data_IF_581382141367
#
_entry.id   IF_581382141367
#
_cell.length_a   1.000
_cell.length_b   1.000
_cell.length_c   1.000
_cell.angle_alpha   90.00
_cell.angle_beta   90.00
_cell.angle_gamma   90.00
#
_symmetry.space_group_name_H-M   'P 1'
#
loop_
_entity.id
_entity.type
_entity.pdbx_description
1 polymer ?
#
# COMPACT_ATOMS: atom_id res chain seq x y z
N UNK A 1 -9.19 1.56 8.65
CA UNK A 1 -9.48 0.36 8.09
C UNK A 1 -10.07 0.65 6.44
N UNK A 2 -11.37 1.61 6.59
CA UNK A 2 -11.91 1.57 4.46
C UNK A 2 -10.69 2.06 3.58
N UNK A 3 -9.86 2.72 4.34
CA UNK A 3 -8.46 3.97 2.83
C UNK A 3 -7.89 2.75 2.86
N UNK A 4 -6.89 2.13 3.18
CA UNK A 4 -6.74 0.55 2.58
C UNK A 4 -6.83 -0.35 1.67
N UNK A 5 -7.79 -0.72 2.11
CA UNK A 5 -8.93 -1.32 0.97
C UNK A 5 -9.11 -0.87 -0.68
N UNK A 6 -9.06 0.07 -0.48
CA UNK A 6 -8.72 1.06 -1.43
C UNK A 6 -7.61 1.83 -1.91
N UNK A 7 -6.75 1.88 -1.06
CA UNK A 7 -5.04 2.49 -1.72
C UNK A 7 -5.09 1.72 -3.10
N UNK A 8 -4.46 2.94 -3.96
CA UNK A 8 -3.67 2.41 -5.00
C UNK A 8 -2.57 3.12 -5.33
N UNK A 9 -1.76 4.05 -4.54
CA UNK A 9 -0.65 4.73 -4.56
C UNK A 9 -0.36 4.28 -2.41
N UNK A 10 0.78 4.32 -2.70
CA UNK A 10 1.90 4.38 -1.74
C UNK A 10 3.21 4.59 -1.32
N UNK A 11 2.89 6.02 -0.88
CA UNK A 11 3.91 6.76 -1.52
C UNK A 11 4.98 6.99 -0.57
N UNK A 12 6.36 6.79 -1.03
CA UNK A 12 7.57 6.95 0.18
C UNK A 12 8.27 8.14 0.32
N UNK A 13 8.82 8.68 1.49
CA UNK A 13 9.53 9.74 1.18
C UNK A 13 10.82 9.66 1.95
N UNK A 14 11.82 10.56 1.99
CA UNK A 14 12.48 10.47 3.06
C UNK A 14 12.39 10.97 4.18
N UNK A 15 12.19 10.28 5.20
CA UNK A 15 11.96 11.32 6.62
C UNK A 15 12.87 12.04 6.98
N UNK A 16 14.35 12.74 6.34
CA UNK A 16 14.76 13.59 6.53
C UNK A 16 14.12 14.82 5.63
N UNK A 17 13.21 14.85 4.83
CA UNK A 17 12.52 15.89 3.52
C UNK A 17 11.68 16.47 4.38
N UNK A 18 11.81 17.30 5.36
CA UNK A 18 10.10 17.81 5.22
C UNK A 18 9.45 18.75 4.20
N UNK A 19 10.62 18.89 3.82
CA UNK A 19 9.82 19.70 2.58
C UNK A 19 9.14 18.85 1.69
N UNK A 20 9.62 17.64 1.44
CA UNK A 20 8.32 16.79 1.11
C UNK A 20 6.99 16.40 1.49
N UNK A 21 7.63 16.11 2.99
CA UNK A 21 6.19 16.06 3.40
C UNK A 21 5.37 16.83 3.74
N UNK A 22 5.68 17.75 3.59
CA UNK A 22 4.85 19.26 3.59
C UNK A 22 3.92 19.06 2.25
N UNK A 23 4.39 18.85 1.19
CA UNK A 23 3.58 18.70 -0.04
C UNK A 23 2.72 17.49 0.08
N UNK A 24 2.63 16.61 1.08
CA UNK A 24 1.75 15.78 0.68
C UNK A 24 -0.10 15.76 0.33
N UNK A 25 -0.48 16.97 0.78
CA UNK A 25 -1.47 17.20 0.48
C UNK A 25 -1.88 17.67 -1.19
N UNK A 26 -1.09 18.17 -1.45
CA UNK A 26 -1.01 18.99 -2.77
C UNK A 26 -0.59 17.50 -4.01
N UNK A 27 0.19 16.22 -3.46
CA UNK A 27 0.19 15.02 -4.29
C UNK A 27 -0.60 14.18 -4.47
N UNK A 28 -1.48 14.20 -2.87
CA UNK A 28 -2.62 13.58 -2.70
C UNK A 28 -2.33 11.59 -3.00
N UNK A 29 -1.37 11.43 -2.27
CA UNK A 29 -1.65 10.01 -2.77
C UNK A 29 -2.61 9.28 -1.87
N UNK A 30 -3.29 7.83 -1.80
CA UNK A 30 -4.05 7.57 -1.39
C UNK A 30 -3.00 7.23 0.39
N UNK A 31 -1.84 6.57 0.39
CA UNK A 31 -1.17 6.41 1.50
C UNK A 31 -0.05 7.35 1.73
N UNK A 32 0.55 8.05 2.40
CA UNK A 32 1.97 8.57 2.18
C UNK A 32 3.05 8.04 3.24
N UNK A 33 3.94 8.03 3.14
CA UNK A 33 4.72 6.76 4.15
C UNK A 33 6.46 8.16 4.30
N UNK A 34 6.50 8.26 5.52
CA UNK A 34 7.73 8.93 6.08
C UNK A 34 8.89 7.79 5.82
N UNK A 35 9.78 7.82 5.73
CA UNK A 35 10.97 6.26 5.37
C UNK A 35 11.65 6.65 6.35
N UNK A 36 12.14 6.22 7.52
CA UNK A 36 13.15 5.68 8.10
C UNK A 36 14.07 4.62 8.00
N UNK A 37 13.85 3.88 7.18
CA UNK A 37 14.75 3.28 6.34
C UNK A 37 15.94 3.42 5.60
N UNK A 38 16.03 2.56 4.26
CA UNK A 38 16.76 2.70 3.14
C UNK A 38 16.87 4.27 2.69
N UNK A 39 16.01 4.89 2.76
CA UNK A 39 15.95 6.51 2.25
C UNK A 39 16.71 7.45 3.55
N UNK A 40 17.25 6.82 4.61
CA UNK A 40 17.67 7.55 5.52
C UNK A 40 19.44 6.86 5.86
N UNK A 41 19.86 7.33 5.75
CA UNK A 41 21.78 7.02 6.50
C UNK A 41 21.55 6.54 7.88
N UNK A 42 22.52 5.78 8.20
CA UNK A 42 23.12 4.81 9.45
C UNK A 42 22.97 6.29 10.68
N UNK A 43 23.95 7.44 10.21
CA UNK A 43 24.44 8.08 11.39
C UNK A 43 23.14 9.58 11.42
N UNK A 44 21.90 9.53 11.04
CA UNK A 44 21.18 10.23 10.57
C UNK A 44 19.75 9.73 10.79
N UNK A 45 19.27 8.68 11.30
CA UNK A 45 18.46 7.54 11.60
C UNK A 45 17.44 8.20 13.12
N UNK A 46 18.41 8.75 14.23
CA UNK A 46 17.93 9.65 15.21
C UNK A 46 17.41 10.92 14.68
N UNK A 47 17.83 11.77 13.57
CA UNK A 47 17.97 13.40 13.36
C UNK A 47 16.71 12.93 12.67
N UNK A 48 16.47 12.14 11.47
CA UNK A 48 15.41 12.13 10.76
C UNK A 48 14.45 11.42 11.49
N UNK A 49 13.88 10.95 12.60
CA UNK A 49 12.54 10.51 13.30
C UNK A 49 12.26 11.91 14.33
N UNK A 50 13.01 13.20 14.68
CA UNK A 50 12.56 14.44 14.80
C UNK A 50 11.62 15.49 13.40
N UNK A 51 12.60 15.15 12.26
CA UNK A 51 12.34 15.60 11.52
C UNK A 51 10.52 14.95 10.69
N UNK A 52 10.25 13.79 10.18
CA UNK A 52 9.82 13.69 9.78
C UNK A 52 8.13 13.59 11.08
N UNK A 53 8.46 13.64 12.60
CA UNK A 53 6.93 13.99 13.74
C UNK A 53 6.76 15.18 13.03
N UNK A 54 7.65 16.05 13.46
CA UNK A 54 7.36 17.65 13.42
C UNK A 54 6.87 18.08 12.03
N UNK A 55 7.40 17.94 10.84
CA UNK A 55 6.67 17.47 9.84
C UNK A 55 5.38 17.16 9.61
N UNK A 56 4.82 15.78 10.63
CA UNK A 56 3.48 15.02 9.78
C UNK A 56 2.51 16.28 11.12
N UNK A 57 3.11 16.42 12.06
CA UNK A 57 2.48 16.91 13.16
C UNK A 57 2.01 18.63 12.55
N UNK A 58 2.98 19.72 11.69
CA UNK A 58 2.41 20.40 11.34
C UNK A 58 1.17 20.41 10.55
N UNK A 59 1.51 19.59 9.41
CA UNK A 59 0.03 18.48 8.21
C UNK A 59 -0.89 18.59 9.13
N UNK A 60 -0.99 17.95 10.16
CA UNK A 60 -2.16 17.28 11.06
C UNK A 60 -1.61 17.12 12.72
N UNK A 61 -2.27 18.32 12.78
CA UNK A 61 -2.20 18.97 14.32
C UNK A 61 -2.82 17.60 15.33
N UNK A 62 -2.07 16.97 16.61
CA UNK A 62 -3.24 16.41 16.85
C UNK A 62 -4.46 17.25 17.99
N UNK A 63 -4.52 18.33 17.67
CA UNK A 63 -5.31 19.15 18.59
C UNK A 63 -6.46 19.85 18.01
N UNK A 64 -6.15 19.26 16.18
CA UNK A 64 -7.20 19.01 15.14
C UNK A 64 -8.02 17.77 15.23
N UNK A 65 -7.59 17.10 15.86
CA UNK A 65 -7.79 15.53 15.74
C UNK A 65 -6.61 14.82 14.89
N UNK A 66 -5.67 15.08 14.74
CA UNK A 66 -4.17 14.30 14.23
C UNK A 66 -4.52 13.78 12.58
N UNK A 67 -5.51 14.04 12.06
CA UNK A 67 -5.41 13.18 10.96
C UNK A 67 -6.28 13.93 9.46
N UNK A 68 -5.68 13.56 8.67
CA UNK A 68 -6.14 14.37 7.10
C UNK A 68 -6.23 13.39 6.43
N UNK A 69 -7.24 14.36 5.06
CA UNK A 69 -7.24 13.56 3.94
C UNK A 69 -6.87 12.12 3.03
N UNK A 70 -5.68 12.61 3.79
CA UNK A 70 -4.51 11.55 3.19
C UNK A 70 -4.04 10.92 4.57
N UNK A 71 -3.98 9.14 4.46
CA UNK A 71 -3.23 8.73 5.32
C UNK A 71 -1.82 8.51 5.39
N UNK A 72 -1.54 8.80 6.48
CA UNK A 72 0.57 9.00 6.95
C UNK A 72 0.99 7.75 7.71
N UNK A 73 1.72 7.54 7.69
CA UNK A 73 2.56 6.08 8.16
C UNK A 73 3.96 6.65 8.35
N UNK A 74 4.82 5.79 8.82
CA UNK A 74 5.69 6.14 9.29
C UNK A 74 6.82 4.27 8.74
N UNK A 75 7.32 4.63 7.70
CA UNK A 75 8.51 3.37 8.03
C UNK A 75 9.38 3.16 8.86
N UNK A 76 9.31 1.77 9.63
CA UNK A 76 10.53 1.86 10.49
C UNK A 76 11.81 1.26 10.14
N UNK A 77 12.93 1.05 10.96
CA UNK A 77 13.54 0.01 10.43
C UNK A 77 13.24 -1.72 10.64
N UNK A 78 14.07 -2.11 9.85
CA UNK A 78 13.90 -3.79 10.39
C UNK A 78 14.09 -3.91 11.45
N UNK A 79 13.11 -4.96 12.30
CA UNK A 79 13.39 -5.86 13.64
C UNK A 79 14.95 -6.39 13.85
N UNK A 80 15.41 -5.85 15.02
CA UNK A 80 16.42 -6.55 15.37
C UNK A 80 17.78 -5.39 15.02
N UNK A 81 17.12 -4.34 14.46
CA UNK A 81 18.17 -3.27 14.21
C UNK A 81 18.10 -2.32 15.36
N UNK A 82 19.29 -1.44 16.05
CA UNK A 82 19.48 -0.64 17.31
C UNK A 82 18.48 0.52 16.85
N UNK A 83 17.53 0.32 15.84
CA UNK A 83 16.69 1.90 15.37
C UNK A 83 15.43 1.43 15.44
N UNK A 84 15.26 0.37 15.72
CA UNK A 84 13.56 0.23 15.47
C UNK A 84 12.56 0.31 16.46
N UNK A 85 12.90 -0.06 17.85
CA UNK A 85 12.22 0.72 19.42
C UNK A 85 12.02 2.08 19.36
N UNK A 86 13.08 2.88 18.94
CA UNK A 86 13.24 4.46 19.03
C UNK A 86 11.62 4.57 17.54
N UNK A 87 12.09 3.92 16.54
CA UNK A 87 11.38 4.37 15.77
C UNK A 87 9.87 4.40 15.36
N UNK A 88 9.69 3.16 16.42
CA UNK A 88 8.06 2.69 16.72
C UNK A 88 7.70 3.97 18.07
N UNK A 89 8.32 4.35 18.82
CA UNK A 89 8.20 5.23 19.90
C UNK A 89 7.91 6.64 19.50
N UNK A 90 8.91 6.99 18.26
CA UNK A 90 8.60 7.85 17.32
C UNK A 90 7.45 8.18 16.65
N UNK A 91 7.18 7.18 15.88
CA UNK A 91 5.51 7.02 15.04
C UNK A 91 4.71 7.11 16.36
N UNK A 92 4.70 6.61 17.80
CA UNK A 92 2.97 6.58 18.77
C UNK A 92 3.46 8.01 18.69
N UNK A 93 4.54 8.78 19.03
CA UNK A 93 4.65 9.67 19.68
C UNK A 93 3.88 11.08 18.56
N UNK A 94 3.92 11.21 17.10
CA UNK A 94 2.78 11.93 15.99
C UNK A 94 1.31 11.60 15.62
N UNK A 95 1.27 12.18 14.62
CA UNK A 95 0.06 12.56 14.02
C UNK A 95 -0.01 11.06 13.18
N UNK A 96 0.46 9.80 12.53
CA UNK A 96 0.34 8.82 11.77
C UNK A 96 -0.54 8.29 12.35
N UNK A 97 -1.50 7.20 11.35
CA UNK A 97 -2.38 6.37 11.58
C UNK A 97 -1.39 5.03 11.69
N UNK A 98 -0.42 4.76 11.53
CA UNK A 98 0.18 3.84 11.98
C UNK A 98 1.94 3.52 11.09
N UNK A 99 2.39 2.05 11.26
CA UNK A 99 3.41 1.96 10.70
C UNK A 99 3.56 0.60 9.77
N UNK A 100 4.58 1.37 8.56
CA UNK A 100 5.71 -0.20 7.53
C UNK A 100 6.11 -0.62 8.11
N UNK A 101 6.21 -1.97 7.76
CA UNK A 101 7.31 -2.60 8.82
C UNK A 101 8.07 -3.58 8.14
N UNK A 102 9.05 -3.35 7.59
CA UNK A 102 10.53 -4.09 6.29
C UNK A 102 10.74 -5.13 6.53
N UNK A 103 11.01 -5.97 5.57
CA UNK A 103 11.55 -7.62 5.82
C UNK A 103 11.24 -8.42 7.07
N UNK A 104 9.82 -8.93 6.89
CA UNK A 104 8.94 -9.29 7.83
C UNK A 104 9.39 -11.01 7.48
N UNK A 105 10.05 -11.85 8.17
CA UNK A 105 10.08 -12.86 7.90
C UNK A 105 9.36 -14.22 8.78
N UNK A 106 8.78 -13.61 10.26
CA UNK A 106 8.33 -15.14 10.64
C UNK A 106 6.98 -14.30 11.67
N UNK A 107 6.57 -14.92 12.03
CA UNK A 107 4.97 -14.66 13.27
C UNK A 107 5.69 -14.01 14.55
N UNK A 108 6.94 -14.87 15.03
CA UNK A 108 7.49 -13.98 16.10
C UNK A 108 7.54 -12.61 16.32
N UNK A 109 8.33 -12.33 15.03
CA UNK A 109 9.09 -10.99 14.53
C UNK A 109 7.57 -10.06 14.47
N UNK A 110 6.48 -10.48 13.86
CA UNK A 110 4.81 -9.97 14.45
C UNK A 110 4.41 -9.78 15.11
N UNK A 111 4.68 -10.87 16.38
CA UNK A 111 4.68 -10.76 18.34
C UNK A 111 5.30 -9.44 18.65
N UNK A 112 6.50 -9.22 18.00
CA UNK A 112 7.28 -8.53 18.88
C UNK A 112 6.73 -7.07 18.49
N UNK A 113 6.38 -6.56 16.81
CA UNK A 113 6.05 -5.18 16.51
C UNK A 113 4.80 -5.04 17.38
N UNK A 114 3.97 -5.78 17.63
CA UNK A 114 2.31 -6.07 18.51
C UNK A 114 3.31 -5.42 19.92
N UNK A 115 3.87 -6.24 20.29
CA UNK A 115 4.34 -5.84 21.86
C UNK A 115 4.74 -4.61 21.58
N UNK A 116 5.94 -4.27 20.60
CA UNK A 116 6.22 -3.08 20.67
C UNK A 116 5.52 -1.91 20.93
N UNK A 117 4.77 -1.75 19.94
CA UNK A 117 3.15 -1.07 19.80
C UNK A 117 2.28 -1.04 21.25
N UNK A 118 1.95 -2.06 21.68
CA UNK A 118 1.33 -1.93 23.26
C UNK A 118 1.65 -1.56 23.79
N UNK A 119 3.43 -1.48 24.41
CA UNK A 119 4.20 -0.86 25.60
C UNK A 119 4.04 0.77 25.06
N UNK A 120 3.60 1.07 23.86
CA UNK A 120 3.31 2.34 23.63
C UNK A 120 1.68 2.87 23.35
N UNK A 121 0.73 2.12 23.71
CA UNK A 121 -0.60 2.19 24.18
C UNK A 121 -1.07 2.31 22.81
N UNK A 122 -0.50 1.73 21.79
CA UNK A 122 -0.97 1.97 20.53
C UNK A 122 -1.62 0.66 19.26
N UNK A 123 -2.10 -0.10 19.99
CA UNK A 123 -2.41 -1.39 19.71
C UNK A 123 -3.18 -1.39 18.63
N UNK A 124 -4.21 -0.10 18.43
CA UNK A 124 -5.04 0.02 17.42
C UNK A 124 -4.14 0.51 15.84
N UNK A 125 -2.73 0.64 15.96
CA UNK A 125 -2.22 1.48 15.02
C UNK A 125 -2.53 0.01 13.88
N UNK A 126 -2.55 1.39 12.50
CA UNK A 126 -2.18 0.67 10.96
C UNK A 126 -0.96 -0.35 10.90
N UNK A 127 -1.10 -1.38 10.79
CA UNK A 127 0.26 -1.86 10.35
C UNK A 127 0.63 -2.82 9.08
N UNK A 128 1.72 -2.01 8.06
CA UNK A 128 1.74 -2.93 6.71
C UNK A 128 2.59 -3.78 6.84
N UNK A 129 2.44 -4.73 6.46
CA UNK A 129 3.74 -5.97 6.58
C UNK A 129 4.88 -5.89 5.03
N UNK A 130 6.09 -5.23 4.54
CA UNK A 130 6.73 -5.86 3.80
C UNK A 130 7.46 -6.58 3.44
N UNK A 131 7.11 -7.85 3.00
CA UNK A 131 7.52 -9.08 1.89
C UNK A 131 8.53 -8.97 1.43
N UNK A 132 9.70 -8.83 1.78
CA UNK A 132 10.78 -8.65 0.79
C UNK A 132 12.05 -8.85 0.93
N UNK A 133 11.80 -10.91 1.96
CA UNK A 133 13.14 -11.69 1.79
C UNK A 133 12.34 -12.58 0.75
N UNK A 134 13.50 -13.93 1.04
CA UNK A 134 13.03 -15.16 0.50
C UNK A 134 12.39 -15.68 1.33
N UNK A 135 12.40 -15.57 3.22
CA UNK A 135 12.03 -15.84 3.67
C UNK A 135 10.45 -15.86 4.11
N UNK A 136 10.38 -14.85 4.30
CA UNK A 136 8.78 -13.79 4.49
C UNK A 136 8.18 -14.01 2.91
N UNK A 137 8.83 -14.10 1.99
CA UNK A 137 7.21 -15.05 0.41
C UNK A 137 7.03 -15.91 0.95
N UNK A 138 8.39 -17.02 1.36
CA UNK A 138 7.87 -18.06 1.37
C UNK A 138 6.99 -18.83 2.04
N UNK A 139 6.96 -17.82 3.32
CA UNK A 139 6.03 -17.93 4.54
C UNK A 139 4.52 -16.85 4.27
N UNK A 140 4.39 -16.16 3.68
CA UNK A 140 3.95 -15.23 3.21
C UNK A 140 2.22 -14.95 3.84
N UNK A 141 1.66 -17.01 3.47
CA UNK A 141 0.47 -17.18 4.25
C UNK A 141 0.59 -17.39 5.52
N UNK A 142 1.34 -17.77 6.37
CA UNK A 142 0.96 -17.73 7.57
C UNK A 142 1.52 -16.50 8.33
N UNK A 143 2.64 -15.55 7.97
CA UNK A 143 2.95 -14.33 8.13
C UNK A 143 1.42 -13.38 7.94
N UNK A 144 0.93 -13.66 7.08
CA UNK A 144 -0.02 -12.63 6.78
C UNK A 144 -1.78 -13.14 7.04
N UNK A 145 -1.85 -14.32 7.92
CA UNK A 145 -2.75 -15.14 9.10
C UNK A 145 -2.95 -14.14 10.77
N UNK A 146 -1.46 -13.35 10.81
CA UNK A 146 -1.21 -12.89 12.30
C UNK A 146 -2.19 -11.30 12.03
N UNK A 147 -2.68 -11.03 11.31
CA UNK A 147 -3.46 -9.58 11.88
C UNK A 147 -2.12 -8.51 11.07
N UNK A 148 -1.68 -8.19 10.30
CA UNK A 148 -1.79 -7.43 9.67
C UNK A 148 -2.68 -6.40 9.32
N UNK A 149 -2.66 -5.18 8.45
CA UNK A 149 -3.59 -4.17 7.82
C UNK A 149 -3.56 -4.81 6.35
N UNK A 150 -2.10 -4.32 5.71
CA UNK A 150 -2.09 -4.80 4.43
C UNK A 150 -0.84 -5.28 4.67
N UNK A 151 -0.31 -6.20 2.96
CA UNK A 151 1.12 -5.82 2.79
C UNK A 151 1.17 -5.04 1.17
N UNK A 152 2.85 -5.25 1.21
CA UNK A 152 3.40 -4.68 0.14
C UNK A 152 4.20 -5.96 -0.47
N UNK A 153 4.77 -6.25 -1.41
CA UNK A 153 5.86 -6.90 -2.16
C UNK A 153 7.48 -5.91 -2.63
N UNK A 154 8.21 -6.19 -2.02
CA UNK A 154 9.59 -5.42 -2.22
C UNK A 154 10.60 -5.94 -3.17
N UNK A 155 9.90 -5.98 -4.17
CA UNK A 155 10.93 -6.93 -4.97
C UNK A 155 12.54 -6.80 -5.21
N UNK A 156 12.95 -5.41 -4.90
CA UNK A 156 14.46 -5.07 -5.10
C UNK A 156 15.35 -6.03 -3.75
N UNK A 157 15.05 -5.16 -2.83
CA UNK A 157 15.00 -6.84 -1.38
C UNK A 157 15.17 -8.30 -1.54
N UNK A 158 13.86 -8.56 -2.27
CA UNK A 158 13.53 -9.87 -2.36
C UNK A 158 14.73 -10.28 -3.43
N UNK A 159 15.06 -9.77 -4.64
CA UNK A 159 15.98 -10.01 -5.54
C UNK A 159 17.59 -9.91 -4.98
N UNK A 160 17.95 -8.68 -4.18
CA UNK A 160 19.28 -9.19 -3.78
C UNK A 160 19.12 -10.24 -2.50
N UNK A 161 18.42 -10.32 -1.97
CA UNK A 161 18.55 -11.67 -0.73
C UNK A 161 18.57 -12.87 -1.36
N UNK A 162 17.96 -13.13 -2.91
CA UNK A 162 18.04 -14.42 -3.56
C UNK A 162 19.21 -14.06 -4.08
N UNK A 163 20.28 -13.06 -4.10
CA UNK A 163 21.32 -13.46 -5.03
C UNK A 163 20.83 -12.89 -6.72
N UNK A 164 20.04 -12.61 -6.98
CA UNK A 164 19.42 -12.70 -8.71
C UNK A 164 19.52 -11.08 -9.11
N UNK A 165 18.99 -10.75 -9.95
CA UNK A 165 19.36 -9.73 -11.05
C UNK A 165 17.59 -9.07 -11.70
N UNK A 166 17.61 -7.38 -11.03
CA UNK A 166 16.29 -7.59 -11.78
C UNK A 166 16.87 -7.42 -13.12
N UNK A 167 15.40 -7.04 -13.64
CA UNK A 167 15.09 -7.53 -15.38
C UNK A 167 13.98 -6.18 -15.42
N UNK A 168 14.08 -5.60 -16.79
CA UNK A 168 12.57 -4.81 -17.12
C UNK A 168 11.73 -5.94 -17.44
N UNK A 169 11.37 -7.22 -17.80
CA UNK A 169 10.22 -8.03 -18.14
C UNK A 169 9.83 -8.58 -16.58
N UNK A 170 10.66 -8.67 -15.44
CA UNK A 170 10.26 -8.75 -14.12
C UNK A 170 10.01 -10.24 -13.46
N UNK A 171 10.31 -11.19 -15.12
CA UNK A 171 9.90 -12.33 -15.06
C UNK A 171 11.39 -13.35 -14.21
N UNK A 172 11.88 -12.77 -13.10
CA UNK A 172 12.75 -13.03 -11.88
C UNK A 172 11.81 -13.10 -10.80
N UNK A 173 11.17 -12.01 -10.82
CA UNK A 173 9.87 -11.99 -9.58
C UNK A 173 8.29 -12.41 -9.53
N UNK A 174 8.17 -12.92 -10.54
CA UNK A 174 6.75 -13.36 -10.79
C UNK A 174 6.22 -14.25 -10.24
N UNK A 175 7.02 -15.28 -9.86
CA UNK A 175 6.21 -16.17 -8.46
C UNK A 175 5.96 -15.06 -7.39
N UNK A 176 7.35 -14.99 -6.67
CA UNK A 176 7.84 -14.45 -5.72
C UNK A 176 5.91 -13.36 -5.23
N UNK A 177 5.68 -12.48 -6.53
CA UNK A 177 5.06 -11.30 -6.55
C UNK A 177 3.47 -12.35 -6.78
N UNK A 178 3.29 -12.92 -7.38
CA UNK A 178 2.38 -13.99 -7.44
C UNK A 178 1.69 -14.59 -6.02
N UNK A 179 3.28 -15.24 -5.39
CA UNK A 179 2.68 -15.85 -4.30
C UNK A 179 2.31 -14.87 -3.09
N UNK A 180 3.05 -13.25 -3.08
CA UNK A 180 2.48 -12.53 -2.14
C UNK A 180 1.01 -11.97 -2.43
N UNK A 181 0.58 -11.97 -3.28
CA UNK A 181 -0.78 -11.52 -3.94
C UNK A 181 -1.96 -12.51 -2.97
N UNK A 182 -1.60 -13.70 -3.77
CA UNK A 182 -2.52 -15.28 -3.49
C UNK A 182 -2.17 -15.37 -1.66
N UNK A 183 -1.72 -14.77 -1.10
CA UNK A 183 -1.35 -15.09 0.68
C UNK A 183 -2.24 -13.80 0.93
N UNK A 184 -2.41 -12.68 0.46
CA UNK A 184 -3.03 -11.20 0.57
C UNK A 184 -4.25 -11.96 0.16
N UNK A 185 -4.59 -12.45 -0.33
CA UNK A 185 -6.45 -12.68 -0.92
C UNK A 185 -6.71 -13.66 -0.14
N UNK A 186 -5.88 -14.55 0.80
CA UNK A 186 -6.29 -15.51 1.73
C UNK A 186 -6.88 -15.09 2.72
N UNK A 187 -5.96 -13.73 2.88
CA UNK A 187 -6.37 -13.01 4.59
C UNK A 187 -6.98 -12.43 4.35
N UNK A 188 -7.20 -11.97 3.21
CA UNK A 188 -8.62 -11.08 3.18
C UNK A 188 -8.15 -9.56 3.15
N UNK A 189 -6.51 -9.28 2.89
CA UNK A 189 -5.98 -8.01 3.30
C UNK A 189 -5.61 -7.46 1.92
N UNK A 190 -5.65 -6.39 1.70
CA UNK A 190 -5.04 -5.17 0.66
C UNK A 190 -3.53 -5.21 0.24
N UNK A 191 -3.22 -5.69 -0.84
CA UNK A 191 -1.96 -6.06 -1.35
C UNK A 191 -1.15 -5.02 -2.35
N UNK A 192 -0.04 -4.56 -2.03
CA UNK A 192 0.43 -3.18 -2.58
C UNK A 192 1.71 -3.48 -3.56
N UNK A 193 1.92 -3.44 -5.05
CA UNK A 193 2.95 -3.87 -5.70
C UNK A 193 4.03 -2.87 -5.71
N UNK A 194 5.27 -3.85 -6.14
CA UNK A 194 6.49 -3.40 -6.20
C UNK A 194 6.65 -2.12 -6.93
N UNK A 195 7.99 -1.14 -6.37
CA UNK A 195 8.05 -0.24 -7.00
C UNK A 195 8.94 -0.38 -8.55
N UNK A 196 8.70 0.85 -9.12
CA UNK A 196 9.65 0.51 -10.53
C UNK A 196 10.29 2.16 -9.90
N UNK A 197 11.83 1.71 -10.33
CA UNK A 197 12.98 2.47 -10.28
C UNK A 197 13.18 3.22 -11.25
N UNK A 198 12.95 3.27 -12.39
CA UNK A 198 12.96 4.20 -13.78
C UNK A 198 12.13 5.37 -13.49
N UNK A 199 12.62 6.26 -13.07
CA UNK A 199 11.27 7.70 -12.99
C UNK A 199 11.44 8.17 -14.41
N UNK A 200 11.33 8.08 -15.40
CA UNK A 200 11.95 8.41 -16.33
C UNK A 200 11.11 8.03 -17.58
N UNK A 201 10.85 6.35 -17.51
CA UNK A 201 10.26 5.70 -17.76
C UNK A 201 8.18 5.59 -17.93
N UNK A 202 7.44 6.62 -17.96
CA UNK A 202 5.91 6.16 -17.76
C UNK A 202 5.11 5.00 -18.16
N UNK A 203 5.72 4.50 -19.40
CA UNK A 203 5.31 3.19 -20.37
C UNK A 203 5.22 2.62 -19.48
N UNK A 204 6.85 2.22 -18.69
CA UNK A 204 7.31 1.16 -18.19
C UNK A 204 6.27 1.08 -16.78
N UNK A 205 5.81 1.93 -16.24
CA UNK A 205 5.53 1.89 -14.71
C UNK A 205 3.78 1.79 -15.10
N UNK A 206 3.01 1.92 -16.35
CA UNK A 206 2.28 1.92 -16.41
C UNK A 206 1.55 0.41 -17.01
N UNK A 207 2.78 -0.08 -17.17
CA UNK A 207 2.73 -1.73 -17.78
C UNK A 207 2.73 -2.92 -16.59
N UNK A 208 3.75 -1.93 -15.60
CA UNK A 208 4.39 -2.84 -15.03
C UNK A 208 3.02 -2.86 -13.71
N UNK A 209 2.59 -1.97 -13.27
CA UNK A 209 1.21 -1.50 -12.66
C UNK A 209 -0.31 -2.12 -13.09
N UNK A 210 -0.51 -2.39 -14.27
CA UNK A 210 -1.02 -3.13 -15.24
C UNK A 210 -0.57 -5.01 -14.59
N UNK A 211 0.29 -5.08 -14.84
CA UNK A 211 0.58 -6.67 -14.76
C UNK A 211 0.24 -6.99 -13.27
N UNK A 212 0.80 -6.12 -12.44
CA UNK A 212 0.29 -6.11 -10.87
C UNK A 212 -0.88 -6.45 -10.38
N UNK A 213 -1.90 -5.49 -11.04
CA UNK A 213 -3.57 -5.47 -10.59
C UNK A 213 -4.09 -6.79 -11.47
N UNK A 214 -3.44 -7.31 -12.44
CA UNK A 214 -3.82 -8.37 -13.07
C UNK A 214 -3.77 -10.03 -12.33
N UNK A 215 -2.49 -9.51 -11.70
CA UNK A 215 -2.27 -10.36 -10.43
C UNK A 215 -3.02 -10.51 -9.54
N UNK A 216 -3.74 -9.47 -9.08
CA UNK A 216 -4.91 -9.36 -7.77
C UNK A 216 -4.28 -8.08 -6.91
N UNK A 217 -3.30 -7.33 -7.30
CA UNK A 217 -2.70 -6.08 -6.61
C UNK A 217 -3.95 -4.91 -6.87
N UNK A 218 -4.08 -3.90 -5.32
CA UNK A 218 -5.11 -3.34 -5.27
C UNK A 218 -4.13 -1.85 -5.47
N UNK A 219 -2.97 -1.71 -5.12
CA UNK A 219 -2.26 -0.41 -5.52
C UNK A 219 -0.75 -0.64 -5.47
N UNK A 220 -0.15 -0.03 -5.87
CA UNK A 220 1.21 0.18 -6.21
C UNK A 220 2.36 0.96 -5.11
N UNK A 221 3.68 0.67 -5.17
CA UNK A 221 4.25 1.71 -4.08
C UNK A 221 5.08 2.25 -5.42
N UNK A 222 5.14 3.97 -4.98
CA UNK A 222 5.47 4.28 -5.87
C UNK A 222 6.79 5.49 -4.60
N UNK A 223 7.90 5.73 -5.78
CA UNK A 223 9.17 5.78 -5.01
C UNK A 223 9.08 7.78 -5.44
N UNK A 224 8.35 8.31 -6.44
CA UNK A 224 8.58 9.67 -6.87
C UNK A 224 7.04 10.39 -6.91
N UNK A 225 6.55 11.80 -6.65
CA UNK A 225 5.31 11.96 -7.02
C UNK A 225 3.92 11.56 -8.46
N UNK A 226 5.45 11.52 -9.67
CA UNK A 226 4.75 11.48 -10.95
C UNK A 226 4.10 10.19 -10.54
N UNK A 227 4.63 9.00 -9.92
CA UNK A 227 4.08 8.23 -10.43
C UNK A 227 2.59 7.51 -9.55
N UNK A 228 1.85 8.80 -8.88
CA UNK A 228 1.00 8.44 -8.09
C UNK A 228 -0.33 8.79 -9.20
N UNK A 229 -0.20 9.93 -9.68
CA UNK A 229 -1.25 9.73 -10.99
C UNK A 229 -1.26 8.80 -12.02
N UNK A 230 -0.34 7.97 -12.19
CA UNK A 230 -0.31 6.56 -12.78
C UNK A 230 -0.95 5.90 -12.45
N UNK A 231 -0.52 5.68 -10.84
CA UNK A 231 -0.97 4.37 -9.84
C UNK A 231 -2.62 4.69 -9.75
N UNK A 232 -2.83 5.31 -9.82
CA UNK A 232 -4.22 6.25 -9.97
C UNK A 232 -5.03 5.71 -11.30
N UNK A 233 -4.50 6.26 -11.95
CA UNK A 233 -4.86 5.52 -13.88
C UNK A 233 -5.20 4.07 -13.38
N UNK A 234 -4.74 3.17 -13.54
CA UNK A 234 -4.14 1.90 -13.14
C UNK A 234 -5.22 0.98 -12.62
N UNK A 235 -4.98 1.58 -11.03
CA UNK A 235 -5.94 0.83 -9.99
C UNK A 235 -7.38 1.28 -10.14
N UNK A 236 -7.51 2.47 -10.73
CA UNK A 236 -9.12 2.72 -10.64
C UNK A 236 -10.04 2.39 -11.72
N UNK A 237 -10.94 1.23 -11.83
CA UNK A 237 -12.27 1.21 -12.26
C UNK A 237 -12.50 2.21 -13.95
N UNK A 238 -12.21 2.23 -14.86
CA UNK A 238 -12.58 2.60 -15.48
C UNK A 238 -14.25 2.51 -16.54
N UNK A 239 -14.98 3.68 -16.91
CA UNK A 239 -16.46 4.05 -16.98
C UNK A 239 -16.74 2.48 -17.67
N UNK A 240 -15.95 2.12 -18.77
CA UNK A 240 -16.40 1.23 -19.68
C UNK A 240 -16.51 -0.21 -18.60
N UNK A 241 -15.27 -0.28 -17.90
CA UNK A 241 -15.49 -1.91 -17.03
C UNK A 241 -16.27 -1.31 -15.68
N UNK A 242 -17.31 -0.60 -14.98
CA UNK A 242 -17.46 -0.50 -14.33
C UNK A 242 -19.38 -0.33 -15.08
N UNK A 243 -19.48 -0.01 -16.34
CA UNK A 243 -20.83 -0.47 -17.07
C UNK A 243 -20.91 -1.95 -17.51
N UNK A 244 -19.55 -2.56 -17.74
CA UNK A 244 -19.70 -3.60 -17.89
C UNK A 244 -20.11 -4.61 -16.58
N UNK A 245 -19.59 -4.26 -15.73
CA UNK A 245 -19.63 -5.05 -14.39
C UNK A 245 -21.20 -4.69 -13.84
N UNK A 246 -21.21 -3.65 -13.97
CA UNK A 246 -23.59 -3.54 -13.80
C UNK A 246 -23.91 -4.47 -14.31
N UNK A 247 -23.72 -4.11 -16.11
CA UNK A 247 -24.56 -5.61 -16.77
C UNK A 247 -24.57 -6.91 -16.70
N UNK A 248 -23.03 -7.52 -15.64
CA UNK A 248 -23.02 -8.74 -16.02
C UNK A 248 -23.96 -9.02 -14.31
N UNK A 249 -23.77 -8.21 -13.43
CA UNK A 249 -24.88 -8.16 -12.04
C UNK A 249 -26.32 -8.18 -12.43
N UNK A 250 -26.46 -7.52 -13.53
CA UNK A 250 -28.11 -7.42 -13.89
C UNK A 250 -28.21 -8.47 -14.88
N UNK A 251 -27.33 -8.78 -15.53
CA UNK A 251 -27.74 -10.60 -16.26
C UNK A 251 -28.01 -11.38 -15.64
N UNK A 252 -27.42 -11.55 -14.09
CA UNK A 252 -27.49 -12.77 -13.27
C UNK A 252 -28.61 -12.94 -12.68
N UNK A 253 -29.01 -11.51 -12.20
CA UNK A 253 -30.00 -11.63 -11.92
C UNK A 253 -31.47 -11.57 -12.24
N UNK A 254 -31.68 -11.42 -13.69
CA UNK A 254 -32.44 -11.67 -14.57
C UNK A 254 -32.64 -13.39 -15.29
N UNK A 255 -31.74 -14.18 -14.81
CA UNK A 255 -31.17 -15.87 -15.08
C UNK A 255 -30.88 -15.57 -16.35
N UNK A 256 -30.06 -14.34 -17.14
CA UNK A 256 -28.88 -14.73 -18.43
C UNK A 256 -28.24 -14.66 -18.05
N UNK A 257 -27.62 -16.05 -19.22
CA UNK A 257 -26.14 -16.71 -19.04
C UNK A 257 -25.26 -15.76 -20.05
N UNK A 258 -25.65 -14.95 -20.55
CA UNK A 258 -24.77 -14.51 -21.71
C UNK A 258 -24.64 -12.65 -21.49
N UNK A 259 -23.65 -12.18 -21.56
CA UNK A 259 -23.50 -10.66 -21.64
C UNK A 259 -22.60 -10.24 -22.60
N UNK A 260 -22.67 -9.56 -24.03
CA UNK A 260 -21.27 -9.34 -24.66
C UNK A 260 -21.06 -10.61 -25.29
N UNK A 261 -21.78 -11.56 -25.68
CA UNK A 261 -21.66 -12.52 -26.18
C UNK A 261 -20.53 -13.91 -25.49
N UNK A 262 -20.15 -13.34 -24.32
CA UNK A 262 -19.85 -14.38 -23.34
C UNK A 262 -20.47 -14.86 -22.48
N UNK A 263 -20.11 -16.32 -21.61
CA UNK A 263 -20.83 -16.62 -20.63
C UNK A 263 -20.91 -15.95 -19.23
N UNK A 264 -21.68 -15.55 -18.71
CA UNK A 264 -21.61 -15.24 -17.33
C UNK A 264 -21.92 -16.30 -16.36
N UNK A 265 -21.38 -16.60 -15.73
CA UNK A 265 -21.80 -17.69 -14.44
C UNK A 265 -21.30 -17.05 -13.22
N UNK A 266 -21.56 -17.23 -12.26
CA UNK A 266 -21.37 -16.92 -10.64
C UNK A 266 -19.81 -16.46 -10.56
N UNK A 267 -18.62 -17.03 -11.24
CA UNK A 267 -17.54 -16.45 -11.24
C UNK A 267 -17.45 -15.38 -11.78
N UNK A 268 -17.89 -14.72 -13.04
CA UNK A 268 -17.88 -13.52 -13.52
C UNK A 268 -18.80 -12.27 -12.95
N UNK A 269 -19.84 -12.45 -11.86
CA UNK A 269 -20.50 -12.33 -11.36
C UNK A 269 -19.86 -12.18 -9.89
N UNK A 270 -18.83 -12.57 -9.63
CA UNK A 270 -18.13 -12.26 -8.15
C UNK A 270 -17.00 -11.49 -8.67
N UNK A 271 -16.13 -11.23 -9.91
CA UNK A 271 -15.63 -10.56 -10.53
C UNK A 271 -15.93 -9.41 -10.72
N UNK A 272 -17.26 -9.24 -11.31
CA UNK A 272 -17.98 -7.68 -11.54
C UNK A 272 -18.07 -7.29 -10.17
N UNK A 273 -18.88 -7.96 -9.48
CA UNK A 273 -18.76 -7.08 -8.19
C UNK A 273 -17.44 -6.75 -7.40
N UNK A 274 -16.56 -7.75 -7.59
CA UNK A 274 -15.13 -6.53 -7.25
C UNK A 274 -14.86 -5.70 -8.09
N UNK A 275 -14.83 -5.72 -8.88
CA UNK A 275 -15.02 -4.26 -10.02
C UNK A 275 -15.76 -2.87 -9.47
N UNK A 276 -17.01 -3.07 -9.58
CA UNK A 276 -18.01 -2.40 -8.40
C UNK A 276 -17.42 -2.04 -6.91
N UNK A 277 -17.18 -2.21 -5.85
CA UNK A 277 -16.71 -2.10 -5.07
C UNK A 277 -15.16 -1.38 -5.26
N UNK A 278 -14.44 -1.32 -6.25
CA UNK A 278 -13.68 -0.40 -6.49
C UNK A 278 -13.51 0.71 -7.26
N UNK A 279 -15.15 0.86 -7.37
CA UNK A 279 -15.46 2.55 -7.80
C UNK A 279 -15.10 3.56 -7.46
N UNK A 280 -14.76 4.84 -7.75
CA UNK A 280 -14.73 6.09 -7.51
C UNK A 280 -16.15 6.37 -6.27
N UNK A 281 -15.50 6.73 -5.33
CA UNK A 281 -16.94 7.32 -4.50
C UNK A 281 -17.67 8.38 -5.21
N UNK A 282 -18.87 8.70 -5.27
CA UNK A 282 -19.18 10.03 -6.61
C UNK A 282 -18.76 11.37 -5.73
N UNK A 283 -18.72 11.84 -6.04
CA UNK A 283 -17.99 13.68 -5.86
C UNK A 283 -19.33 13.59 -4.87
N UNK A 284 -18.84 14.26 -4.26
CA UNK A 284 -20.36 15.35 -3.17
C UNK A 284 -20.48 16.20 -3.97
N UNK A 285 -21.90 16.05 -4.15
CA UNK A 285 -22.59 16.89 -5.62
C UNK A 285 -22.66 18.19 -4.81
N UNK A 286 -22.27 19.18 -5.51
CA UNK A 286 -22.28 20.80 -5.20
C UNK A 286 -23.65 21.11 -4.93
N UNK A 287 -24.30 21.28 -3.51
CA UNK A 287 -25.55 21.57 -3.49
C UNK A 287 -25.25 23.15 -3.96
N UNK A 288 -26.00 23.53 -4.85
CA UNK A 288 -26.37 24.75 -5.01
C UNK A 288 -26.64 26.10 -3.73
N UNK A 289 -25.63 26.79 -3.49
CA UNK A 289 -26.23 27.30 -2.70
C UNK A 289 -27.29 27.72 -2.59
N UNK A 290 -28.37 27.84 -1.79
CA UNK A 290 -29.29 28.07 -1.31
C UNK A 290 -29.41 30.16 -1.72
N UNK A 291 -29.95 30.82 -2.30
CA UNK A 291 -30.32 31.68 -2.51
C UNK A 291 -30.55 32.76 -1.22
#
# INVERSE_FOLDING_TARGET
MRTLTRARSLLFMPATRADMIAKIPRIAPDVAVADLEDAVAAGDKERARGIAAAAIDALYPKDQGGQGPVTVLIRVNAIGTPWFDGDVAAAAGCAVAGIVVPKLTTPQELGHVRQALAEHSWSDAVLIAGLETALGVADARVLLSHGVSAVYFGAEDYIADIGGRRTRAGAEVLYARSRVALAAHLAGLPALDQVVTDLADDEHFLADAAGGRDLGYQGKMCIHPRQVPLAHQVFTPTPAELAHAREVVAAAQAGVAVVDGQMADEVHVKMARATLARAPEPEPRNQPERP
#
